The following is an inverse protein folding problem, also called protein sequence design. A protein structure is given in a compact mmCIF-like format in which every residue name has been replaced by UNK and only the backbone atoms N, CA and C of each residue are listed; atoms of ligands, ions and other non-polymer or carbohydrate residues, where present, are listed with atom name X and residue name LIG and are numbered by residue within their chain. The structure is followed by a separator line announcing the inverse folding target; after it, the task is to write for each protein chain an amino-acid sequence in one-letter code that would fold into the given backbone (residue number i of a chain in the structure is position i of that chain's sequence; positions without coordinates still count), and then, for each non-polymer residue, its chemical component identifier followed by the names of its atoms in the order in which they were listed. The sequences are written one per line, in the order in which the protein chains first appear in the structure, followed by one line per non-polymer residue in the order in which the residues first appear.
data_IF_562313979765
#
_entry.id   IF_562313979765
#
_cell.length_a   1.000
_cell.length_b   1.000
_cell.length_c   1.000
_cell.angle_alpha   90.00
_cell.angle_beta   90.00
_cell.angle_gamma   90.00
#
_symmetry.space_group_name_H-M   'P 1'
#
loop_
_entity.id
_entity.type
_entity.pdbx_description
1 polymer ?
#
# COMPACT_ATOMS: atom_id res chain seq x y z
N UNK A 1 4.26 42.43 -21.37
CA UNK A 1 3.80 43.66 -21.46
C UNK A 1 2.22 43.97 -21.43
N UNK A 2 1.64 44.28 -20.97
CA UNK A 2 0.06 44.72 -20.97
C UNK A 2 -0.96 43.30 -20.98
N UNK A 3 -1.39 43.57 -19.50
CA UNK A 3 -2.33 43.83 -18.96
C UNK A 3 -3.56 43.81 -18.90
N UNK A 4 -4.58 43.03 -18.17
CA UNK A 4 -5.87 43.90 -17.94
C UNK A 4 -6.61 43.02 -17.18
N UNK A 5 -6.71 43.32 -16.08
CA UNK A 5 -7.92 43.21 -14.67
C UNK A 5 -9.21 43.17 -15.28
N UNK A 6 -10.31 42.37 -15.00
CA UNK A 6 -11.60 43.30 -14.94
C UNK A 6 -12.24 41.97 -14.10
N UNK A 7 -13.18 42.39 -13.02
CA UNK A 7 -13.59 42.29 -11.63
C UNK A 7 -14.90 42.27 -12.04
N UNK A 8 -16.14 41.34 -11.83
CA UNK A 8 -17.49 41.43 -11.70
C UNK A 8 -17.60 40.29 -11.54
N UNK A 9 -18.14 39.89 -10.50
CA UNK A 9 -19.45 40.62 -9.02
C UNK A 9 -20.80 40.28 -10.04
N UNK A 10 -21.24 39.14 -10.22
CA UNK A 10 -22.85 39.35 -10.12
C UNK A 10 -23.94 38.93 -9.24
N UNK A 11 -24.17 40.05 -8.32
CA UNK A 11 -25.11 39.77 -6.83
C UNK A 11 -26.30 39.63 -7.58
N UNK A 12 -26.66 38.13 -7.07
CA UNK A 12 -28.31 37.99 -6.98
C UNK A 12 -28.76 37.45 -5.74
N UNK A 13 -29.33 38.63 -5.08
CA UNK A 13 -30.30 38.80 -4.09
C UNK A 13 -31.74 38.76 -4.80
N UNK A 14 -32.60 37.70 -4.65
CA UNK A 14 -33.95 38.22 -4.28
C UNK A 14 -34.58 37.22 -2.97
N UNK A 15 -35.56 38.43 -2.48
CA UNK A 15 -35.55 38.61 -1.13
C UNK A 15 -36.57 37.59 -0.82
N UNK A 16 -37.11 36.41 0.02
CA UNK A 16 -37.72 35.89 0.77
C UNK A 16 -38.02 36.15 2.28
N UNK A 17 -38.30 37.34 2.70
CA UNK A 17 -38.68 37.72 4.06
C UNK A 17 -40.00 36.80 4.21
N UNK A 18 -39.88 36.09 5.34
CA UNK A 18 -41.33 35.41 6.29
C UNK A 18 -40.38 35.43 7.75
N UNK A 19 -41.22 36.41 8.47
CA UNK A 19 -40.77 36.20 9.71
C UNK A 19 -41.71 35.48 10.85
N UNK A 20 -41.09 34.85 11.59
CA UNK A 20 -40.86 33.73 12.76
C UNK A 20 -40.13 32.85 13.29
N UNK A 21 -39.26 33.76 14.30
CA UNK A 21 -38.90 32.70 15.33
C UNK A 21 -38.04 31.84 15.49
N UNK A 22 -36.89 31.99 16.64
CA UNK A 22 -35.90 31.10 16.69
C UNK A 22 -34.89 30.40 15.99
N UNK A 23 -33.55 31.04 16.24
CA UNK A 23 -32.36 31.09 16.13
C UNK A 23 -31.82 29.44 16.18
N UNK A 24 -31.86 29.06 14.85
CA UNK A 24 -31.06 27.67 14.83
C UNK A 24 -29.94 28.01 13.89
N UNK A 25 -28.98 27.35 14.00
CA UNK A 25 -27.74 27.71 13.34
C UNK A 25 -27.74 27.21 11.81
N UNK A 26 -27.80 27.74 11.11
CA UNK A 26 -27.38 27.53 9.17
C UNK A 26 -26.64 26.36 9.81
N UNK A 27 -27.21 25.40 8.94
CA UNK A 27 -26.14 23.98 8.95
C UNK A 27 -25.38 24.44 7.51
N UNK A 28 -24.06 24.96 8.31
CA UNK A 28 -22.81 25.15 7.74
C UNK A 28 -22.96 23.52 6.90
N UNK A 29 -23.00 23.56 5.45
CA UNK A 29 -22.54 22.97 4.98
C UNK A 29 -20.93 22.28 4.73
N UNK A 30 -20.26 21.81 6.26
CA UNK A 30 -19.24 21.29 6.05
C UNK A 30 -19.36 20.23 5.23
N UNK A 31 -18.60 20.45 4.25
CA UNK A 31 -17.75 19.75 3.38
C UNK A 31 -16.98 18.25 4.03
N UNK A 32 -17.86 17.88 4.34
CA UNK A 32 -16.84 16.59 5.56
C UNK A 32 -15.85 15.62 4.13
N UNK A 33 -14.95 16.20 3.71
CA UNK A 33 -14.02 16.13 3.85
C UNK A 33 -13.49 14.70 4.05
N UNK A 34 -14.29 13.62 4.00
CA UNK A 34 -14.14 12.21 4.47
C UNK A 34 -12.63 11.86 4.62
N UNK A 35 -12.06 12.11 5.33
CA UNK A 35 -10.34 12.92 4.88
C UNK A 35 -9.77 10.65 5.15
N UNK A 36 -9.24 10.71 3.54
CA UNK A 36 -8.86 8.96 3.55
C UNK A 36 -8.11 8.02 4.80
N UNK A 37 -8.46 7.63 5.37
CA UNK A 37 -7.47 6.81 6.42
C UNK A 37 -7.15 5.79 6.16
N UNK A 38 -6.18 5.21 6.91
CA UNK A 38 -5.62 3.51 6.81
C UNK A 38 -6.94 2.34 7.05
N UNK A 39 -7.61 2.85 7.55
CA UNK A 39 -8.79 2.39 7.70
C UNK A 39 -9.81 1.78 6.55
N UNK A 40 -9.84 3.28 5.78
CA UNK A 40 -10.75 3.41 4.77
C UNK A 40 -10.24 2.13 3.54
N UNK A 41 -8.92 1.91 3.78
CA UNK A 41 -8.26 1.38 2.21
C UNK A 41 -8.21 -0.03 2.99
N UNK A 42 -8.32 -0.22 4.01
CA UNK A 42 -8.18 -1.54 4.88
C UNK A 42 -9.76 -2.34 4.45
N UNK A 43 -10.57 -1.65 4.60
CA UNK A 43 -11.69 -1.74 4.90
C UNK A 43 -12.24 -2.60 3.32
N UNK A 44 -11.73 -1.15 2.37
CA UNK A 44 -12.58 -1.92 0.24
C UNK A 44 -11.30 -3.20 0.29
N UNK A 45 -10.07 -3.30 0.97
CA UNK A 45 -9.80 -4.69 0.60
C UNK A 45 -10.09 -5.70 1.08
N UNK A 46 -10.57 -5.47 2.47
CA UNK A 46 -11.49 -6.95 2.94
C UNK A 46 -12.75 -6.86 2.12
N UNK A 47 -13.39 -5.86 1.83
CA UNK A 47 -14.53 -5.89 0.82
C UNK A 47 -14.11 -6.48 -0.46
N UNK A 48 -12.80 -6.49 -0.73
CA UNK A 48 -11.93 -7.15 -2.70
C UNK A 48 -12.61 -6.06 -3.15
N UNK A 49 -12.99 -5.01 -3.20
CA UNK A 49 -13.27 -3.76 -3.84
C UNK A 49 -11.49 -3.48 -4.21
N UNK A 50 -10.70 -4.14 -5.17
CA UNK A 50 -9.31 -3.47 -4.88
C UNK A 50 -9.22 -2.22 -5.60
N UNK A 51 -9.73 -2.67 -6.70
CA UNK A 51 -10.05 -0.82 -7.90
C UNK A 51 -9.82 -0.11 -7.17
N UNK A 52 -11.12 0.19 -5.74
CA UNK A 52 -11.23 1.21 -4.97
C UNK A 52 -10.35 1.39 -3.91
N UNK A 53 -9.87 0.26 -3.28
CA UNK A 53 -8.79 0.43 -2.48
C UNK A 53 -7.37 0.91 -3.30
N UNK A 54 -7.02 0.70 -4.12
CA UNK A 54 -5.50 1.30 -4.57
C UNK A 54 -6.04 3.09 -4.86
N UNK A 55 -7.46 3.51 -6.21
CA UNK A 55 -7.65 4.00 -5.58
C UNK A 55 -7.50 5.41 -4.33
N UNK A 56 -8.09 5.06 -3.20
CA UNK A 56 -7.70 5.23 -2.18
C UNK A 56 -6.45 5.35 -1.63
N UNK A 57 -5.54 4.52 -1.88
CA UNK A 57 -4.86 4.27 -1.69
C UNK A 57 -3.36 5.23 -2.05
N UNK A 58 -3.68 5.73 -3.45
CA UNK A 58 -3.41 6.80 -4.02
C UNK A 58 -3.51 8.41 -3.25
N UNK A 59 -4.88 8.57 -2.97
CA UNK A 59 -5.33 9.68 -2.49
C UNK A 59 -4.52 9.64 -0.96
N UNK A 60 -4.73 8.81 -0.21
CA UNK A 60 -4.30 8.50 1.49
C UNK A 60 -2.65 9.13 1.28
N UNK A 61 -1.28 8.06 0.50
CA UNK A 61 0.21 8.38 -0.01
C UNK A 61 0.12 10.05 -0.47
N UNK A 62 -0.68 10.11 -1.29
CA UNK A 62 -0.67 12.02 -1.42
C UNK A 62 -0.99 12.35 -0.16
N UNK A 63 -2.06 12.75 0.49
CA UNK A 63 -2.06 13.49 1.50
C UNK A 63 -1.58 12.90 2.81
N UNK A 64 -0.68 11.72 2.87
CA UNK A 64 0.07 11.64 4.04
C UNK A 64 1.79 10.68 3.09
N UNK A 65 2.51 11.82 2.64
CA UNK A 65 3.76 11.30 1.63
C UNK A 65 4.82 10.98 3.02
N UNK A 66 5.03 11.11 3.80
CA UNK A 66 5.57 10.58 4.64
C UNK A 66 5.77 9.77 5.86
N UNK A 67 4.58 9.13 6.03
CA UNK A 67 3.61 8.20 6.45
C UNK A 67 3.88 6.57 6.10
N UNK A 68 5.00 6.24 6.88
CA UNK A 68 5.54 4.64 6.44
C UNK A 68 3.98 3.73 6.24
N UNK A 69 3.39 3.69 7.03
CA UNK A 69 1.74 3.04 7.16
C UNK A 69 0.94 2.77 6.20
N UNK A 70 1.36 4.41 5.54
CA UNK A 70 0.35 4.61 3.79
C UNK A 70 1.24 3.83 2.90
N UNK A 71 2.16 3.85 2.97
CA UNK A 71 3.51 3.22 1.59
C UNK A 71 2.84 2.28 1.50
N UNK A 72 2.62 1.32 3.03
CA UNK A 72 2.79 -0.54 3.39
C UNK A 72 1.35 -0.74 2.58
N UNK A 73 0.22 0.17 3.10
CA UNK A 73 -1.20 -0.17 2.88
C UNK A 73 -1.53 0.30 1.23
N UNK A 74 -0.71 1.17 0.46
CA UNK A 74 -1.00 1.45 -0.80
C UNK A 74 -0.15 0.25 -1.80
N UNK A 75 1.24 -0.46 -1.06
CA UNK A 75 1.75 -1.58 -1.75
C UNK A 75 0.90 -2.69 -1.77
N UNK A 76 0.06 -2.94 -0.48
CA UNK A 76 -1.00 -4.00 -0.34
C UNK A 76 -2.31 -4.32 -1.44
N UNK A 77 -2.64 -2.67 -1.48
CA UNK A 77 -4.12 -2.13 -2.34
C UNK A 77 -3.25 -2.19 -3.84
N UNK A 78 -2.08 -2.13 -4.64
CA UNK A 78 -1.47 -2.46 -5.79
C UNK A 78 -1.40 -3.57 -6.08
N UNK A 79 -0.86 -4.18 -4.98
CA UNK A 79 -0.91 -5.89 -5.16
C UNK A 79 -2.11 -6.38 -5.44
N UNK A 80 -2.97 -6.25 -4.61
CA UNK A 80 -4.62 -6.85 -4.87
C UNK A 80 -4.90 -6.93 -6.54
N UNK A 81 -4.30 -5.45 -6.32
CA UNK A 81 -5.09 -4.95 -7.88
C UNK A 81 -4.24 -5.61 -8.90
N UNK A 82 -3.49 -6.70 -8.76
CA UNK A 82 -2.51 -7.15 -9.89
C UNK A 82 -1.48 -6.15 -10.22
N UNK A 83 -1.12 -4.92 -9.87
CA UNK A 83 -0.39 -3.74 -10.10
C UNK A 83 1.41 -4.13 -9.16
N UNK A 84 1.71 -5.05 -9.89
CA UNK A 84 2.90 -5.53 -9.36
C UNK A 84 3.89 -4.81 -9.27
N UNK A 85 4.42 -3.98 -10.14
CA UNK A 85 5.30 -2.64 -10.13
C UNK A 85 4.88 -1.67 -9.41
N UNK A 86 3.86 -0.99 -9.58
CA UNK A 86 3.18 -0.18 -8.82
C UNK A 86 3.46 -0.47 -6.88
N UNK A 87 3.03 -1.72 -6.54
CA UNK A 87 3.32 -2.46 -5.51
C UNK A 87 4.39 -2.28 -5.21
N UNK A 88 5.89 -2.93 -5.72
CA UNK A 88 6.88 -2.28 -5.24
C UNK A 88 7.65 -1.33 -5.38
N UNK A 89 7.00 0.21 -6.20
CA UNK A 89 7.50 1.33 -6.13
C UNK A 89 6.77 1.73 -4.94
N UNK A 90 5.53 1.11 -4.05
CA UNK A 90 4.92 1.84 -2.93
C UNK A 90 5.59 1.15 -1.95
N UNK A 91 6.43 0.02 -1.76
CA UNK A 91 7.66 -0.33 -1.08
C UNK A 91 8.56 0.52 -0.73
N UNK A 92 9.29 0.38 -2.11
CA UNK A 92 10.67 1.84 -2.31
C UNK A 92 10.13 2.87 -1.02
N UNK A 93 9.03 3.64 -1.45
CA UNK A 93 8.51 4.40 -0.78
C UNK A 93 8.52 4.32 0.69
N UNK A 94 8.10 3.60 1.35
CA UNK A 94 8.23 2.53 2.77
C UNK A 94 9.47 2.89 3.06
N UNK A 95 10.52 2.16 2.28
CA UNK A 95 11.85 2.12 2.86
C UNK A 95 12.84 3.30 2.45
N UNK A 96 12.62 4.49 1.93
CA UNK A 96 12.38 5.56 1.77
C UNK A 96 12.35 6.35 2.83
N UNK A 97 10.97 6.25 3.59
CA UNK A 97 10.56 7.10 4.57
C UNK A 97 11.12 6.14 6.06
N UNK A 98 12.11 5.15 5.59
CA UNK A 98 12.41 4.74 6.92
C UNK A 98 12.21 3.22 7.44
N UNK A 99 11.13 2.48 6.81
CA UNK A 99 10.74 1.37 6.81
C UNK A 99 12.24 0.33 7.08
N UNK A 100 12.26 -0.04 8.02
CA UNK A 100 13.34 -1.34 8.13
C UNK A 100 13.04 -2.76 8.80
N UNK A 101 12.31 -2.68 9.49
CA UNK A 101 11.36 -4.15 9.84
C UNK A 101 10.56 -4.16 8.87
N UNK A 102 10.44 -5.37 7.91
CA UNK A 102 9.78 -6.16 6.93
C UNK A 102 9.19 -7.22 7.65
N UNK A 103 9.22 -7.48 8.83
CA UNK A 103 7.85 -7.97 9.43
C UNK A 103 5.99 -8.12 9.19
N UNK A 104 5.70 -7.25 8.98
CA UNK A 104 5.01 -6.38 8.09
C UNK A 104 4.40 -6.33 6.36
N UNK A 105 5.56 -6.53 6.20
CA UNK A 105 5.59 -6.83 4.69
C UNK A 105 5.46 -8.57 4.57
N UNK A 106 5.71 -8.98 5.17
CA UNK A 106 5.96 -10.78 5.19
C UNK A 106 4.84 -11.79 6.31
N UNK A 107 4.01 -10.52 7.14
CA UNK A 107 2.81 -10.89 7.39
C UNK A 107 1.36 -10.80 6.33
N UNK A 108 1.62 -9.72 5.54
CA UNK A 108 0.56 -9.47 4.59
C UNK A 108 0.15 -10.53 3.73
N UNK A 109 -0.88 -11.20 3.13
CA UNK A 109 -1.29 -11.60 2.18
C UNK A 109 -1.18 -11.40 1.16
N UNK A 110 -1.29 -9.95 0.72
CA UNK A 110 -1.25 -9.35 -0.31
C UNK A 110 -0.27 -9.25 -1.20
N UNK A 111 0.88 -8.98 -0.03
CA UNK A 111 2.47 -9.17 -0.81
C UNK A 111 2.81 -10.32 -0.94
N UNK A 112 1.92 -11.43 -0.97
CA UNK A 112 2.68 -12.87 -0.82
C UNK A 112 3.44 -13.27 -2.44
N UNK A 113 3.14 -12.59 -3.22
CA UNK A 113 3.62 -12.35 -4.84
C UNK A 113 4.58 -11.83 -4.79
N UNK A 114 4.09 -10.35 -4.03
CA UNK A 114 5.73 -9.26 -4.27
C UNK A 114 7.15 -10.17 -3.36
N UNK A 115 6.82 -11.06 -2.65
CA UNK A 115 7.38 -11.27 -1.68
C UNK A 115 8.80 -12.22 -2.56
N UNK A 116 7.69 -12.96 -3.32
CA UNK A 116 8.71 -14.02 -4.03
C UNK A 116 9.12 -13.40 -5.30
N UNK A 117 9.24 -12.39 -5.49
CA UNK A 117 9.69 -11.73 -6.81
C UNK A 117 11.27 -11.20 -6.61
N UNK A 118 11.98 -11.48 -7.76
CA UNK A 118 13.28 -11.04 -7.43
C UNK A 118 13.99 -9.56 -7.69
N UNK A 119 12.94 -8.60 -7.82
CA UNK A 119 13.05 -7.19 -7.70
C UNK A 119 12.36 -7.03 -6.32
N UNK A 120 11.99 -7.65 -5.54
CA UNK A 120 11.59 -7.44 -4.31
C UNK A 120 13.05 -7.86 -3.54
N UNK A 121 13.43 -8.95 -3.91
CA UNK A 121 14.91 -9.27 -3.27
C UNK A 121 16.17 -7.79 -3.75
N UNK A 122 16.08 -7.89 -4.85
CA UNK A 122 17.00 -6.81 -5.37
C UNK A 122 16.51 -5.19 -4.58
N UNK A 123 15.34 -4.82 -4.28
CA UNK A 123 14.80 -3.69 -3.87
C UNK A 123 15.82 -3.85 -2.07
N UNK A 124 15.60 -5.11 -1.55
CA UNK A 124 15.80 -5.51 -0.22
C UNK A 124 17.51 -5.19 0.28
N UNK A 125 18.07 -5.89 -0.69
CA UNK A 125 19.25 -5.17 -0.85
C UNK A 125 20.17 -3.96 -1.09
N UNK A 126 19.53 -3.33 -2.11
CA UNK A 126 19.60 -1.69 -2.21
C UNK A 126 19.57 -1.21 -0.90
N UNK A 127 18.06 -1.63 -0.21
CA UNK A 127 18.14 -0.69 0.79
C UNK A 127 19.24 -1.49 2.60
N UNK A 128 19.76 -2.25 2.25
CA UNK A 128 20.91 -3.32 3.16
C UNK A 128 19.95 -4.31 3.70
N UNK A 129 18.54 -4.32 3.69
CA UNK A 129 17.68 -5.22 4.37
C UNK A 129 17.64 -6.70 4.30
N UNK A 130 17.54 -7.58 5.35
CA UNK A 130 17.45 -8.79 4.90
C UNK A 130 16.59 -9.44 3.69
N UNK A 131 17.72 -10.04 3.02
CA UNK A 131 16.90 -11.01 2.15
C UNK A 131 16.64 -12.45 2.24
N UNK A 132 16.36 -12.61 3.37
CA UNK A 132 16.68 -14.17 3.94
C UNK A 132 14.96 -14.38 3.96
N UNK A 133 13.58 -14.03 3.27
CA UNK A 133 12.45 -15.02 2.96
C UNK A 133 12.93 -15.73 3.03
N UNK A 134 11.79 -16.80 3.97
CA UNK A 134 11.65 -17.99 4.33
C UNK A 134 11.53 -19.41 3.23
N UNK A 135 12.23 -18.51 2.06
CA UNK A 135 11.97 -19.61 1.04
C UNK A 135 13.79 -19.42 0.64
N UNK A 136 14.67 -21.26 0.24
CA UNK A 136 15.53 -21.02 -0.24
C UNK A 136 15.52 -20.65 -1.76
N UNK A 137 16.28 -19.57 -2.55
CA UNK A 137 16.23 -19.69 -3.70
C UNK A 137 16.31 -21.03 -4.37
N UNK A 138 15.84 -20.58 -5.79
CA UNK A 138 15.60 -21.17 -6.89
C UNK A 138 17.10 -21.80 -6.98
N UNK A 139 17.14 -23.38 -6.83
CA UNK A 139 18.68 -23.81 -7.08
C UNK A 139 19.47 -24.12 -5.74
N UNK A 140 19.08 -23.70 -4.88
CA UNK A 140 19.75 -24.16 -4.11
C UNK A 140 19.00 -25.04 -2.81
N UNK A 141 17.80 -25.74 -3.49
CA UNK A 141 17.76 -27.35 -3.23
C UNK A 141 18.26 -27.90 -4.37
N UNK A 142 18.26 -29.57 -3.55
CA UNK A 142 18.93 -30.69 -4.10
C UNK A 142 18.33 -31.72 -3.42
N UNK A 143 17.68 -32.47 -4.41
CA UNK A 143 17.09 -33.90 -3.86
C UNK A 143 18.39 -35.00 -4.79
N UNK A 144 18.91 -35.75 -3.57
CA UNK A 144 20.04 -36.56 -4.16
C UNK A 144 19.25 -37.98 -3.22
N UNK A 145 19.37 -38.91 -4.33
CA UNK A 145 18.57 -40.47 -4.15
C UNK A 145 19.96 -41.02 -4.30
N UNK A 146 20.16 -42.20 -3.53
CA UNK A 146 21.03 -43.05 -3.49
C UNK A 146 21.79 -43.65 -2.20
N UNK A 147 22.09 -45.14 -2.46
CA UNK A 147 22.47 -45.35 -0.87
C UNK A 147 21.37 -46.21 -0.11
N UNK A 148 19.62 -46.12 -0.37
CA UNK A 148 18.74 -46.40 0.53
C UNK A 148 18.47 -44.72 1.47
N UNK A 149 18.92 -43.72 1.08
CA UNK A 149 18.53 -42.35 1.99
C UNK A 149 18.38 -41.80 0.22
N UNK A 150 17.48 -40.62 0.93
CA UNK A 150 17.05 -39.71 0.00
C UNK A 150 17.46 -38.05 0.92
N UNK A 151 18.53 -37.46 0.46
CA UNK A 151 19.27 -36.66 0.86
C UNK A 151 18.21 -35.32 0.81
N UNK A 152 17.87 -34.76 0.90
CA UNK A 152 17.28 -33.13 0.76
C UNK A 152 18.21 -32.43 1.24
N UNK A 153 18.44 -31.24 0.76
CA UNK A 153 19.17 -30.03 0.80
C UNK A 153 18.48 -28.73 0.50
N UNK A 154 18.27 -27.65 1.18
CA UNK A 154 17.90 -26.50 1.02
C UNK A 154 18.91 -25.35 1.93
N UNK A 155 19.93 -24.83 0.71
CA UNK A 155 20.28 -23.76 1.38
C UNK A 155 21.54 -24.49 2.56
N UNK A 156 22.09 -24.23 3.48
CA UNK A 156 22.50 -24.57 4.64
C UNK A 156 21.69 -25.74 5.19
N UNK A 157 20.44 -26.07 5.20
CA UNK A 157 19.99 -27.25 6.15
C UNK A 157 19.97 -28.20 4.99
N UNK A 158 20.06 -29.76 5.84
CA UNK A 158 20.23 -30.91 4.92
C UNK A 158 19.20 -32.01 5.91
N UNK A 159 18.54 -32.71 5.25
CA UNK A 159 18.20 -33.48 5.46
C UNK A 159 18.19 -35.19 5.33
N UNK A 160 18.56 -36.00 5.73
CA UNK A 160 18.66 -36.96 5.04
C UNK A 160 17.26 -37.84 5.76
N UNK A 161 16.55 -39.06 4.54
CA UNK A 161 15.11 -39.57 5.03
C UNK A 161 15.89 -41.05 4.35
N UNK A 162 15.78 -42.12 5.72
CA UNK A 162 15.57 -43.39 5.31
C UNK A 162 14.75 -43.39 3.70
N UNK A 163 15.37 -44.44 2.63
CA UNK A 163 14.22 -44.59 1.86
C UNK A 163 12.92 -45.94 2.76
#
# INVERSE_FOLDING_TARGET
MNTYSALLISLICLAGCNESNKASPVPTVETSQNKVTLDTVRNELMKHNFGQANQLADQLTAASPTLIEAWIVAAEAKAANQNRLAALAALEQAFNHGLREISLIEQSRYLADIRNAEEYRKLLNRFGLPTRTTQAAAGEVSIVQGGGVTEVRAGDVSVKLPD
#
